data_IF_702012719473
#
_entry.id   IF_702012719473
#
_cell.length_a   1.000
_cell.length_b   1.000
_cell.length_c   1.000
_cell.angle_alpha   90.00
_cell.angle_beta   90.00
_cell.angle_gamma   90.00
#
_symmetry.space_group_name_H-M   'P 1'
#
loop_
_entity.id
_entity.type
_entity.pdbx_description
1 polymer ?
#
# COMPACT_ATOMS: atom_id res chain seq x y z
N UNK A 1 -30.04 22.26 -8.05
CA UNK A 1 -28.99 22.51 -7.01
C UNK A 1 -28.06 23.91 -7.78
N UNK A 2 -27.19 24.93 -7.03
CA UNK A 2 -26.39 25.66 -7.70
C UNK A 2 -25.07 25.02 -8.20
N UNK A 3 -24.78 25.34 -9.65
CA UNK A 3 -23.65 24.50 -9.70
C UNK A 3 -22.83 24.87 -8.94
N UNK A 4 -22.25 26.12 -8.61
CA UNK A 4 -20.99 27.01 -8.17
C UNK A 4 -21.07 25.82 -6.33
N UNK A 5 -21.58 25.14 -5.88
CA UNK A 5 -21.87 24.94 -5.14
C UNK A 5 -21.01 22.90 -4.91
N UNK A 6 -21.61 22.28 -6.68
CA UNK A 6 -21.35 21.12 -7.03
C UNK A 6 -20.26 20.79 -7.36
N UNK A 7 -19.21 21.80 -7.44
CA UNK A 7 -17.80 22.43 -7.79
C UNK A 7 -16.96 22.48 -6.96
N UNK A 8 -17.66 22.90 -5.68
CA UNK A 8 -16.67 22.97 -4.86
C UNK A 8 -16.99 21.52 -4.05
N UNK A 9 -17.75 21.41 -3.69
CA UNK A 9 -17.71 19.39 -3.11
C UNK A 9 -16.23 18.59 -3.02
N UNK A 10 -16.53 18.53 -3.98
CA UNK A 10 -14.60 18.05 -4.38
C UNK A 10 -13.59 18.73 -3.03
N UNK A 11 -13.66 19.75 -3.17
CA UNK A 11 -12.32 20.78 -2.36
C UNK A 11 -12.54 20.49 -1.01
N UNK A 12 -13.73 20.44 -0.62
CA UNK A 12 -14.14 20.61 0.87
C UNK A 12 -14.18 18.94 1.30
N UNK A 13 -14.30 18.00 0.26
CA UNK A 13 -13.84 16.37 0.91
C UNK A 13 -12.22 16.13 1.24
N UNK A 14 -11.72 16.76 0.02
CA UNK A 14 -10.35 16.89 0.03
C UNK A 14 -9.75 17.42 1.08
N UNK A 15 -10.30 18.35 1.54
CA UNK A 15 -9.34 19.28 2.84
C UNK A 15 -9.98 18.42 4.21
N UNK A 16 -10.72 17.68 4.29
CA UNK A 16 -11.20 16.48 5.62
C UNK A 16 -9.35 15.94 5.99
N UNK A 17 -8.65 15.76 5.35
CA UNK A 17 -7.11 15.44 5.11
C UNK A 17 -6.13 15.95 5.31
N UNK A 18 -5.22 16.14 5.78
CA UNK A 18 -3.78 16.83 5.67
C UNK A 18 -2.87 16.54 4.06
N UNK A 19 -3.10 17.43 3.20
CA UNK A 19 -1.84 17.13 2.24
C UNK A 19 -1.43 16.06 1.74
N UNK A 20 -0.12 15.70 2.47
CA UNK A 20 0.56 14.52 2.87
C UNK A 20 -0.04 13.44 2.87
N UNK A 21 -1.76 13.13 3.38
CA UNK A 21 -1.83 12.09 3.61
C UNK A 21 -2.83 11.97 2.17
N UNK A 22 -3.54 13.15 1.88
CA UNK A 22 -4.23 13.34 0.78
C UNK A 22 -2.70 12.53 -0.82
N UNK A 23 -2.15 12.80 -0.68
CA UNK A 23 -0.97 12.65 -1.80
C UNK A 23 -0.46 11.30 -1.70
N UNK A 24 -0.44 10.42 -0.52
CA UNK A 24 0.08 9.26 -0.09
C UNK A 24 -1.56 8.01 -0.82
N UNK A 25 -2.90 8.97 -0.32
CA UNK A 25 -3.72 8.14 -0.56
C UNK A 25 -4.20 7.83 -2.18
N UNK A 26 -4.13 9.32 -2.39
CA UNK A 26 -4.08 9.25 -4.38
C UNK A 26 -2.94 8.52 -4.48
N UNK A 27 -1.83 8.52 -4.35
CA UNK A 27 -0.69 7.83 -5.18
C UNK A 27 -1.21 5.68 -5.32
N UNK A 28 -1.53 5.71 -4.23
CA UNK A 28 -1.88 4.50 -3.60
C UNK A 28 -3.20 3.98 -4.21
N UNK A 29 -3.83 4.66 -4.86
CA UNK A 29 -5.02 4.34 -5.41
C UNK A 29 -4.64 4.17 -6.80
N UNK A 30 -4.11 5.36 -7.34
CA UNK A 30 -3.76 5.08 -8.61
C UNK A 30 -2.44 3.81 -8.78
N UNK A 31 -1.87 3.45 -8.33
CA UNK A 31 -1.48 1.72 -8.35
C UNK A 31 -2.79 0.95 -8.14
N UNK A 32 -3.82 1.31 -7.84
CA UNK A 32 -4.86 0.61 -7.86
C UNK A 32 -5.58 0.16 -9.29
N UNK A 33 -5.74 1.70 -9.44
CA UNK A 33 -6.24 1.79 -10.92
C UNK A 33 -5.34 1.00 -12.41
N UNK A 34 -4.41 1.42 -11.89
CA UNK A 34 -3.19 0.48 -12.86
C UNK A 34 -3.16 -0.52 -12.89
N UNK A 35 -3.22 -1.49 -12.20
CA UNK A 35 -3.16 -2.52 -11.94
C UNK A 35 -4.61 -3.22 -12.30
N UNK A 36 -5.62 -2.68 -11.75
CA UNK A 36 -7.55 -2.61 -12.29
C UNK A 36 -7.32 -2.76 -13.74
N UNK A 37 -6.91 -1.64 -14.79
CA UNK A 37 -7.26 -1.89 -15.86
C UNK A 37 -6.14 -2.56 -16.83
N UNK A 38 -5.06 -2.95 -15.98
CA UNK A 38 -4.53 -3.61 -16.74
C UNK A 38 -5.47 -5.62 -16.78
N UNK A 39 -6.02 -5.74 -15.81
CA UNK A 39 -6.68 -7.11 -15.67
C UNK A 39 -8.31 -7.00 -16.06
N UNK A 40 -8.60 -5.45 -16.76
CA UNK A 40 -10.15 -5.26 -17.03
C UNK A 40 -10.95 -5.30 -16.25
N UNK A 41 -10.95 -5.12 -15.18
CA UNK A 41 -11.58 -4.59 -13.74
C UNK A 41 -12.09 -3.75 -13.28
N UNK A 42 -12.92 -3.32 -12.59
CA UNK A 42 -13.47 -2.00 -12.07
C UNK A 42 -12.46 -1.67 -11.35
N UNK A 43 -12.32 -0.47 -11.07
CA UNK A 43 -11.18 -0.01 -9.84
C UNK A 43 -12.35 0.82 -8.78
N UNK A 44 -13.73 1.17 -9.16
CA UNK A 44 -14.46 1.86 -8.61
C UNK A 44 -15.85 1.94 -9.09
N UNK A 45 -16.77 0.65 -8.55
CA UNK A 45 -16.88 0.50 -7.00
C UNK A 45 -15.94 -1.38 -7.29
N UNK A 46 -15.12 -1.33 -6.64
CA UNK A 46 -14.36 -2.60 -6.79
C UNK A 46 -14.89 -3.94 -5.98
N UNK A 47 -15.11 -5.13 -6.62
CA UNK A 47 -14.80 -6.09 -5.57
C UNK A 47 -14.19 -6.86 -5.00
N UNK A 48 -14.91 -7.31 -3.50
CA UNK A 48 -13.98 -7.46 -2.20
C UNK A 48 -13.05 -9.27 -2.85
N UNK A 49 -13.24 -9.55 -3.94
CA UNK A 49 -12.50 -10.43 -4.46
C UNK A 49 -11.08 -9.82 -5.47
N UNK A 50 -11.12 -8.98 -6.04
CA UNK A 50 -10.43 -8.17 -6.93
C UNK A 50 -9.04 -7.37 -6.25
N UNK A 51 -9.96 -6.74 -4.59
CA UNK A 51 -9.13 -6.29 -3.69
C UNK A 51 -7.73 -7.52 -2.90
N UNK A 52 -9.11 -8.63 -2.96
CA UNK A 52 -7.69 -9.59 -2.21
C UNK A 52 -7.10 -10.15 -3.35
N UNK A 53 -7.21 -10.19 -4.80
CA UNK A 53 -5.78 -10.65 -5.64
C UNK A 53 -4.95 -9.81 -5.67
N UNK A 54 -5.13 -8.33 -5.27
CA UNK A 54 -4.40 -7.32 -5.48
C UNK A 54 -3.44 -6.90 -4.42
N UNK A 55 -4.14 -7.36 -2.93
CA UNK A 55 -3.34 -7.61 -1.88
C UNK A 55 -2.45 -8.98 -1.63
N UNK A 56 -2.72 -9.50 -2.45
CA UNK A 56 -1.83 -10.86 -2.82
C UNK A 56 -0.46 -10.66 -4.08
N UNK A 57 -0.89 -9.88 -5.34
CA UNK A 57 0.14 -9.70 -5.68
C UNK A 57 1.19 -8.51 -5.45
N UNK A 58 0.63 -7.27 -4.63
CA UNK A 58 1.24 -6.66 -3.71
C UNK A 58 2.53 -7.31 -2.59
N UNK A 59 1.94 -8.30 -1.96
CA UNK A 59 2.83 -8.98 -1.13
C UNK A 59 3.54 -9.62 -1.84
N UNK A 60 3.79 -10.30 -2.88
CA UNK A 60 4.45 -11.13 -3.32
C UNK A 60 5.57 -10.16 -4.32
N UNK A 61 5.04 -8.83 -4.76
CA UNK A 61 5.51 -8.01 -5.69
C UNK A 61 7.08 -7.38 -4.61
N UNK A 62 6.71 -6.85 -3.33
CA UNK A 62 7.03 -5.83 -2.85
C UNK A 62 7.79 -6.37 -1.58
N UNK A 63 6.79 -7.56 -0.89
CA UNK A 63 7.28 -7.79 0.32
C UNK A 63 6.93 -6.95 1.26
N UNK A 64 6.15 -6.42 1.47
CA UNK A 64 6.32 -4.99 2.37
C UNK A 64 5.08 -5.03 2.82
N UNK A 65 4.46 -4.90 4.47
CA UNK A 65 3.29 -4.60 4.72
C UNK A 65 2.57 -3.51 4.87
N UNK A 66 3.76 -2.14 4.72
CA UNK A 66 3.60 -0.98 4.41
C UNK A 66 3.03 -1.01 3.27
N UNK A 67 3.02 -1.64 1.85
CA UNK A 67 2.74 -1.52 0.70
C UNK A 67 1.16 -2.31 0.58
N UNK A 68 1.09 -2.92 1.55
CA UNK A 68 -0.40 -3.51 1.63
C UNK A 68 -1.22 -2.84 2.22
N UNK A 69 -0.63 -1.72 3.75
CA UNK A 69 -1.64 -0.91 4.24
C UNK A 69 -1.51 0.52 3.32
N UNK A 70 -0.89 0.73 2.34
CA UNK A 70 -1.31 1.88 1.95
C UNK A 70 -2.54 1.21 0.92
N UNK A 71 -2.14 0.33 -0.08
CA UNK A 71 -3.32 0.01 -0.56
C UNK A 71 -4.33 0.14 -0.13
N UNK A 72 -4.63 -0.71 0.88
CA UNK A 72 -5.84 -0.90 2.14
C UNK A 72 -6.36 0.41 2.04
N UNK A 73 -5.59 1.41 2.41
CA UNK A 73 -6.04 2.76 3.08
C UNK A 73 -6.69 3.73 2.02
N UNK A 74 -5.80 3.18 1.11
CA UNK A 74 -6.01 4.56 -0.82
C UNK A 74 -7.44 3.91 -1.25
N UNK A 75 -7.92 2.99 -1.34
CA UNK A 75 -8.80 1.97 -1.41
C UNK A 75 -9.96 2.25 -1.06
N UNK A 76 -9.72 2.05 0.73
CA UNK A 76 -11.18 2.27 1.44
C UNK A 76 -11.22 3.95 1.53
N UNK A 77 -10.81 4.90 1.58
CA UNK A 77 -10.97 6.41 0.97
C UNK A 77 -11.65 6.67 -0.47
N UNK A 78 -10.80 5.79 -1.33
CA UNK A 78 -11.76 6.64 -2.60
C UNK A 78 -13.02 5.60 -2.62
N UNK A 79 -13.41 5.00 -1.83
CA UNK A 79 -14.88 4.72 -2.01
C UNK A 79 -15.32 4.99 -0.73
N UNK A 80 -14.80 5.59 -0.01
CA UNK A 80 -15.72 6.73 1.10
C UNK A 80 -16.26 7.92 0.24
N UNK A 81 -15.26 8.33 -0.44
CA UNK A 81 -15.71 9.54 -0.80
C UNK A 81 -16.20 9.79 -2.21
N UNK A 82 -16.38 8.51 -2.47
CA UNK A 82 -17.53 8.00 -3.72
C UNK A 82 -18.86 8.04 -3.29
N UNK A 83 -18.94 7.41 -2.09
CA UNK A 83 -20.29 6.91 -1.39
C UNK A 83 -20.19 5.84 -1.62
N UNK A 84 -19.26 5.07 -2.08
CA UNK A 84 -20.15 3.18 -2.31
C UNK A 84 -18.93 2.36 -1.05
N UNK A 85 -19.81 1.08 -1.05
CA UNK A 85 -19.30 0.23 0.33
C UNK A 85 -17.47 0.11 0.33
N UNK A 86 -17.19 0.10 1.88
CA UNK A 86 -15.88 0.06 1.59
C UNK A 86 -15.74 -1.80 1.27
N UNK A 87 -14.86 -2.00 -0.10
CA UNK A 87 -14.94 -3.30 -0.07
C UNK A 87 -13.56 -4.26 0.50
N UNK A 88 -12.82 -3.49 1.61
CA UNK A 88 -11.57 -3.43 2.55
C UNK A 88 -12.42 -4.26 3.42
N UNK A 89 -13.05 -3.85 3.78
CA UNK A 89 -13.91 -4.26 5.19
C UNK A 89 -14.46 -5.78 5.34
N UNK A 90 -14.79 -6.68 4.11
CA UNK A 90 -14.80 -8.00 3.99
C UNK A 90 -13.48 -8.89 4.86
N UNK A 91 -14.45 -9.84 5.33
CA UNK A 91 -13.40 -10.64 5.68
C UNK A 91 -12.45 -11.46 5.13
N UNK A 92 -12.71 -11.59 4.29
CA UNK A 92 -12.13 -12.25 2.99
C UNK A 92 -10.48 -11.49 2.61
N UNK A 93 -10.86 -9.60 2.44
CA UNK A 93 -9.72 -9.05 2.56
C UNK A 93 -8.73 -8.89 3.36
N UNK A 94 -9.58 -8.73 4.79
CA UNK A 94 -9.15 -9.08 6.27
C UNK A 94 -8.14 -10.49 6.20
N UNK A 95 -8.64 -11.62 5.83
CA UNK A 95 -8.00 -13.05 6.29
C UNK A 95 -6.56 -12.77 5.14
N UNK A 96 -6.78 -12.19 3.89
CA UNK A 96 -5.58 -12.14 3.05
C UNK A 96 -4.53 -11.40 3.30
N UNK A 97 -5.15 -9.86 4.17
CA UNK A 97 -4.22 -8.93 4.51
C UNK A 97 -3.49 -10.03 5.73
N UNK A 98 -4.03 -10.30 6.66
CA UNK A 98 -2.92 -11.18 7.56
C UNK A 98 -2.44 -12.00 7.27
N UNK A 99 -2.63 -12.85 6.21
CA UNK A 99 -2.23 -14.29 5.60
C UNK A 99 -0.57 -13.87 5.02
N UNK A 100 -1.01 -12.47 4.05
CA UNK A 100 0.53 -11.40 3.32
C UNK A 100 1.55 -11.41 4.80
N UNK A 101 0.90 -10.76 5.74
CA UNK A 101 1.90 -10.44 7.17
C UNK A 101 2.60 -11.32 7.95
N UNK A 102 1.95 -12.35 8.08
CA UNK A 102 2.66 -13.91 8.37
C UNK A 102 3.48 -13.86 7.17
N UNK A 103 3.01 -14.32 6.41
CA UNK A 103 3.77 -14.56 4.84
C UNK A 103 5.50 -13.47 4.62
N UNK A 104 5.44 -12.27 5.05
CA UNK A 104 6.32 -11.38 5.28
C UNK A 104 7.02 -11.59 6.43
N UNK A 105 6.72 -11.76 7.46
CA UNK A 105 7.27 -11.21 8.66
C UNK A 105 7.99 -13.22 8.67
N UNK A 106 7.36 -14.13 8.42
CA UNK A 106 8.23 -15.37 8.32
C UNK A 106 9.34 -15.21 7.17
N UNK A 107 9.52 -14.52 6.47
CA UNK A 107 10.30 -14.35 5.09
C UNK A 107 11.40 -13.77 6.47
N UNK A 108 12.68 -15.70 6.49
CA UNK A 108 13.63 -15.04 7.51
C UNK A 108 14.40 -14.47 6.29
N UNK A 109 15.05 -13.07 6.60
CA UNK A 109 16.26 -12.76 5.63
C UNK A 109 17.50 -13.44 6.25
N UNK A 110 18.17 -14.22 5.94
CA UNK A 110 19.41 -14.52 6.08
C UNK A 110 20.39 -13.07 5.89
N UNK A 111 20.57 -12.51 6.86
CA UNK A 111 21.70 -11.49 6.36
C UNK A 111 22.80 -12.42 6.65
N UNK A 112 24.19 -12.10 5.12
CA UNK A 112 25.16 -13.23 5.69
C UNK A 112 25.89 -13.07 6.69
N UNK A 113 26.33 -13.81 7.51
CA UNK A 113 27.21 -13.56 9.14
C UNK A 113 28.53 -12.38 7.99
N UNK A 114 28.61 -11.44 9.38
CA UNK A 114 29.74 -10.83 9.15
C UNK A 114 31.16 -11.40 9.76
N UNK A 115 31.66 -12.17 8.78
CA UNK A 115 32.45 -12.99 9.15
C UNK A 115 33.61 -12.46 9.88
N UNK A 116 34.91 -12.74 10.61
CA UNK A 116 36.18 -11.92 11.45
C UNK A 116 36.64 -11.44 9.76
N UNK A 117 37.01 -11.76 8.40
CA UNK A 117 37.60 -11.82 7.80
C UNK A 117 36.87 -10.30 7.30
N UNK A 118 35.53 -10.04 7.46
CA UNK A 118 34.98 -9.07 6.83
C UNK A 118 35.17 -7.73 7.66
N UNK A 119 34.90 -7.92 8.98
CA UNK A 119 35.61 -7.09 10.51
C UNK A 119 37.02 -6.84 10.06
N UNK A 120 38.11 -8.02 10.15
CA UNK A 120 39.65 -7.41 9.66
C UNK A 120 39.75 -6.46 8.45
N UNK A 121 39.29 -6.95 7.38
CA UNK A 121 38.73 -5.90 6.13
C UNK A 121 38.75 -4.14 7.06
N UNK A 122 37.86 -4.23 7.54
CA UNK A 122 37.38 -2.94 8.00
C UNK A 122 38.16 -1.76 8.91
N UNK A 123 38.61 -3.03 9.71
CA UNK A 123 39.56 -2.12 10.69
C UNK A 123 40.70 -1.95 9.99
N UNK A 124 41.14 -2.48 8.80
CA UNK A 124 42.43 -2.19 8.46
C UNK A 124 42.23 -0.83 7.10
N UNK A 125 41.16 -1.21 6.61
CA UNK A 125 41.03 -0.04 5.86
C UNK A 125 40.51 1.21 6.78
N UNK A 126 40.14 1.71 7.95
CA UNK A 126 40.16 2.56 8.56
C UNK A 126 40.47 3.06 9.87
N UNK A 127 41.26 1.78 10.34
CA UNK A 127 42.06 1.84 11.65
C UNK A 127 43.58 2.22 11.38
N UNK A 128 43.79 2.69 10.09
CA UNK A 128 45.10 3.01 10.02
C UNK A 128 45.43 5.04 9.71
N UNK A 129 44.30 5.54 10.13
CA UNK A 129 43.79 6.64 10.19
C UNK A 129 43.66 7.68 11.07
N UNK A 130 43.97 6.95 12.77
CA UNK A 130 44.55 7.74 13.70
C UNK A 130 45.71 7.99 14.06
#
# INVERSE_FOLDING_TARGET
MPDHLVQKLPDYVLSSRADSTRKKYTYGFNSWCKWSKLHCISSLPASTVHIALYLVHISETFNSTSKIDEAVYAISWAHKLAGFPNPCNSDLVTSVREGSYRKIGHKINKKEPITANILSKIVHLYGQRL
#
